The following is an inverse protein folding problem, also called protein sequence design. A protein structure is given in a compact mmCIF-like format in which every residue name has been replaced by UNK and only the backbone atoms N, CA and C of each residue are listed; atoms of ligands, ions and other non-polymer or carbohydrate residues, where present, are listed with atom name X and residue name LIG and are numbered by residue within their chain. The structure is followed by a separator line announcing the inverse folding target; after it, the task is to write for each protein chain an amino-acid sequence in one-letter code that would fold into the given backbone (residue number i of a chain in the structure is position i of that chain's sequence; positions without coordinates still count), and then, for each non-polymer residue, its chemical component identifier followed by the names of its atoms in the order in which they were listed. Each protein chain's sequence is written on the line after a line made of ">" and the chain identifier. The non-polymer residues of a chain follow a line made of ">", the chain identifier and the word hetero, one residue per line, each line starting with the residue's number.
data_IF_650597529898
#
_entry.id   IF_650597529898
#
_cell.length_a   1.000
_cell.length_b   1.000
_cell.length_c   1.000
_cell.angle_alpha   90.00
_cell.angle_beta   90.00
_cell.angle_gamma   90.00
#
_symmetry.space_group_name_H-M   'P 1'
#
loop_
_entity.id
_entity.type
_entity.pdbx_description
1 polymer ?
#
# COMPACT_ATOMS: atom_id res chain seq x y z
N UNK A 1 -14.97 -22.86 17.65
CA UNK A 1 -13.51 -23.68 17.61
C UNK A 1 -14.96 -25.30 17.46
N UNK A 2 -14.18 -26.09 16.31
CA UNK A 2 -15.36 -27.16 15.73
C UNK A 2 -15.16 -28.13 17.19
N UNK A 3 -14.58 -28.06 17.84
CA UNK A 3 -14.09 -29.73 18.25
C UNK A 3 -13.36 -29.20 20.18
N UNK A 4 -13.87 -28.32 20.50
CA UNK A 4 -13.35 -27.88 21.97
C UNK A 4 -13.84 -26.60 22.21
N UNK A 5 -14.09 -26.13 23.54
CA UNK A 5 -14.38 -24.92 24.29
C UNK A 5 -12.99 -24.62 25.09
N UNK A 6 -12.92 -22.87 24.62
CA UNK A 6 -11.49 -22.87 25.18
C UNK A 6 -11.19 -21.23 25.38
N UNK A 7 -10.16 -20.88 26.16
CA UNK A 7 -10.03 -19.18 25.73
C UNK A 7 -8.73 -19.19 24.73
N UNK A 8 -9.11 -18.21 24.09
CA UNK A 8 -8.29 -17.30 22.62
C UNK A 8 -7.85 -15.85 23.28
N UNK A 9 -6.60 -15.74 22.84
CA UNK A 9 -6.17 -14.46 23.06
C UNK A 9 -5.63 -13.76 21.46
N UNK A 10 -6.44 -12.51 21.54
CA UNK A 10 -6.02 -11.53 20.43
C UNK A 10 -5.54 -10.86 20.18
N UNK A 11 -4.00 -10.03 19.78
CA UNK A 11 -3.36 -9.31 19.75
C UNK A 11 -3.63 -8.41 18.72
N UNK A 12 -3.78 -7.50 18.56
CA UNK A 12 -4.39 -6.25 17.44
C UNK A 12 -3.45 -5.10 17.41
N UNK A 13 -2.77 -4.69 16.48
CA UNK A 13 -2.53 -3.22 16.68
C UNK A 13 -1.33 -3.21 15.53
N UNK A 14 -0.14 -2.15 15.88
CA UNK A 14 0.52 -1.46 14.47
C UNK A 14 2.12 -1.86 14.83
N UNK A 15 2.73 -2.46 13.92
CA UNK A 15 3.82 -3.30 13.52
C UNK A 15 5.15 -2.14 13.19
N UNK A 16 5.39 -1.16 13.23
CA UNK A 16 6.56 -0.04 12.55
C UNK A 16 7.46 -0.98 12.93
N UNK A 17 8.30 -2.24 13.76
CA UNK A 17 9.13 -3.11 13.49
C UNK A 17 10.02 -3.39 12.06
N UNK A 18 9.19 -2.96 11.30
CA UNK A 18 9.35 -3.82 9.68
C UNK A 18 10.26 -3.15 8.80
N UNK A 19 11.23 -3.98 8.46
CA UNK A 19 12.80 -3.22 7.64
C UNK A 19 12.73 -3.83 6.50
N UNK A 20 13.35 -2.80 5.35
CA UNK A 20 13.58 -3.97 3.69
C UNK A 20 14.77 -4.56 3.64
N UNK A 21 15.11 -5.65 4.12
CA UNK A 21 16.39 -6.53 3.84
C UNK A 21 17.30 -5.90 4.98
N UNK A 22 16.54 -5.36 5.99
CA UNK A 22 17.24 -5.08 7.36
C UNK A 22 17.30 -3.54 7.32
N UNK A 23 16.92 -2.46 6.84
CA UNK A 23 17.07 -1.45 6.49
C UNK A 23 16.12 -0.69 6.86
N UNK A 24 16.02 0.10 8.22
CA UNK A 24 14.77 0.88 8.52
C UNK A 24 14.54 2.42 7.65
N UNK A 25 13.63 2.34 7.24
CA UNK A 25 13.21 3.46 6.56
C UNK A 25 12.43 4.58 7.24
N UNK A 26 12.25 4.22 8.43
CA UNK A 26 11.50 5.02 9.21
C UNK A 26 12.26 5.40 10.80
N UNK A 27 11.96 6.83 10.82
CA UNK A 27 12.29 7.67 12.22
C UNK A 27 11.31 6.69 13.39
N UNK A 28 11.77 6.89 14.73
CA UNK A 28 11.06 6.54 15.56
C UNK A 28 10.09 7.33 15.68
N UNK A 29 8.65 6.80 15.79
CA UNK A 29 7.53 7.80 15.37
C UNK A 29 6.48 7.87 17.29
N UNK A 30 5.13 8.39 16.72
CA UNK A 30 4.24 8.87 17.93
C UNK A 30 3.33 7.38 18.05
N UNK A 31 3.33 6.80 19.20
CA UNK A 31 2.32 5.98 19.28
C UNK A 31 1.06 6.75 19.99
N UNK A 32 -0.26 6.15 19.90
CA UNK A 32 -1.72 6.31 20.43
C UNK A 32 -2.07 5.60 21.01
N UNK A 33 -2.93 5.56 21.69
CA UNK A 33 -4.41 5.08 21.60
C UNK A 33 -5.29 5.86 22.24
N UNK A 34 -6.75 6.19 21.70
CA UNK A 34 -7.77 6.48 22.24
C UNK A 34 -8.80 6.74 23.43
N UNK A 35 -9.47 7.23 23.69
CA UNK A 35 -10.13 6.64 24.31
C UNK A 35 -11.84 5.97 23.69
N UNK A 36 -11.76 6.43 21.89
CA UNK A 36 -12.59 6.02 21.24
C UNK A 36 -11.86 4.22 20.71
N UNK A 37 -10.82 3.85 21.42
CA UNK A 37 -10.57 2.69 20.88
C UNK A 37 -9.62 3.07 19.24
N UNK A 38 -9.30 3.98 19.05
CA UNK A 38 -8.66 4.19 17.86
C UNK A 38 -6.95 3.63 18.37
N UNK A 39 -6.23 3.17 17.57
CA UNK A 39 -4.85 3.05 17.62
C UNK A 39 -4.28 3.84 16.27
N UNK A 40 -3.66 4.79 16.72
CA UNK A 40 -2.53 5.44 15.36
C UNK A 40 -1.26 5.62 15.86
N UNK A 41 -0.35 5.73 14.32
CA UNK A 41 1.17 5.09 14.71
C UNK A 41 1.91 6.58 13.83
N UNK A 42 2.18 7.63 13.77
CA UNK A 42 2.54 8.30 13.00
C UNK A 42 4.31 8.29 12.96
N UNK A 43 4.93 8.09 11.87
CA UNK A 43 6.42 8.51 11.78
C UNK A 43 7.09 9.39 10.28
N UNK A 44 8.05 9.68 10.51
CA UNK A 44 8.56 10.56 9.06
C UNK A 44 9.59 9.45 8.28
N UNK A 45 9.68 9.49 6.91
CA UNK A 45 11.18 8.43 6.44
C UNK A 45 12.30 8.94 7.26
N UNK A 46 13.63 8.30 7.19
CA UNK A 46 14.95 9.28 7.27
C UNK A 46 15.59 9.68 6.59
N UNK A 47 15.40 9.71 5.02
CA UNK A 47 15.74 10.51 4.55
C UNK A 47 14.94 11.63 3.84
N UNK A 48 13.91 11.43 3.60
CA UNK A 48 13.41 12.27 2.53
C UNK A 48 11.78 12.99 3.22
N UNK A 49 11.90 12.63 4.81
CA UNK A 49 11.20 13.36 5.70
C UNK A 49 9.57 13.43 5.08
N UNK A 50 9.11 12.36 4.25
CA UNK A 50 7.99 11.70 3.76
C UNK A 50 6.91 11.25 5.73
N UNK A 51 6.05 11.96 6.00
CA UNK A 51 4.97 11.78 6.62
C UNK A 51 4.35 10.14 6.94
N UNK A 52 4.29 9.61 7.48
CA UNK A 52 3.45 8.67 7.05
C UNK A 52 2.38 8.25 8.75
N UNK A 53 1.03 8.15 8.76
CA UNK A 53 0.24 7.47 9.17
C UNK A 53 -0.25 5.99 9.02
N UNK A 54 -0.48 5.26 10.13
CA UNK A 54 -1.68 4.69 10.25
C UNK A 54 -2.29 4.68 11.17
N UNK A 55 -4.12 4.64 10.80
CA UNK A 55 -4.44 4.36 12.29
C UNK A 55 -5.93 3.15 12.22
N UNK A 56 -5.66 2.96 13.13
CA UNK A 56 -6.56 1.32 12.81
C UNK A 56 -7.59 0.97 14.17
N UNK A 57 -8.64 0.94 13.86
CA UNK A 57 -9.60 0.49 14.66
C UNK A 57 -10.25 -1.00 14.31
N UNK A 58 -10.79 -2.08 15.57
CA UNK A 58 -11.40 -3.54 15.27
C UNK A 58 -12.61 -3.18 16.23
N UNK A 59 -13.49 -4.26 15.72
CA UNK A 59 -14.23 -4.85 16.52
C UNK A 59 -14.68 -6.42 16.98
N UNK A 60 -14.86 -6.64 17.49
CA UNK A 60 -15.30 -7.82 17.82
C UNK A 60 -16.86 -8.21 18.03
N UNK A 61 -17.57 -9.62 17.30
CA UNK A 61 -18.31 -10.44 17.07
C UNK A 61 -18.95 -11.43 17.42
N UNK A 62 -19.53 -12.07 18.58
CA UNK A 62 -19.76 -13.30 18.64
C UNK A 62 -21.18 -13.64 17.98
N UNK A 63 -21.60 -14.66 17.47
CA UNK A 63 -22.60 -15.04 16.58
C UNK A 63 -23.39 -14.23 15.94
N UNK A 64 -22.52 -13.29 15.20
CA UNK A 64 -23.28 -11.76 14.58
C UNK A 64 -23.81 -10.39 15.31
N UNK A 65 -23.39 -10.81 17.01
CA UNK A 65 -23.51 -9.41 17.94
C UNK A 65 -22.32 -9.04 17.57
N UNK A 66 -22.60 -7.82 18.19
CA UNK A 66 -21.23 -6.74 19.11
C UNK A 66 -20.88 -7.95 20.01
N UNK A 67 -19.20 -8.14 20.59
CA UNK A 67 -19.19 -8.34 21.69
C UNK A 67 -17.72 -7.29 21.86
N UNK A 68 -18.48 -7.05 23.27
CA UNK A 68 -17.55 -6.29 24.06
C UNK A 68 -16.66 -6.83 24.97
N UNK A 69 -15.63 -6.58 24.57
CA UNK A 69 -13.72 -7.58 25.60
C UNK A 69 -13.31 -6.49 26.08
N UNK A 70 -12.84 -6.62 27.32
CA UNK A 70 -11.94 -5.80 27.70
C UNK A 70 -11.04 -5.63 27.08
N UNK A 71 -9.66 -5.16 26.77
CA UNK A 71 -8.62 -4.98 26.12
C UNK A 71 -7.49 -4.20 26.69
N UNK A 72 -6.13 -5.04 26.87
CA UNK A 72 -5.26 -4.35 27.61
C UNK A 72 -4.26 -3.32 26.39
N UNK A 73 -3.84 -2.36 26.48
CA UNK A 73 -2.59 -1.53 26.24
C UNK A 73 -1.22 -2.16 26.03
N UNK A 74 -0.43 -2.42 24.78
CA UNK A 74 0.58 -2.79 25.08
C UNK A 74 1.67 -2.38 24.26
N UNK A 75 2.45 -1.83 24.45
CA UNK A 75 3.74 -1.17 23.06
C UNK A 75 4.98 -1.44 23.40
N UNK A 76 5.74 -1.40 22.35
CA UNK A 76 7.41 -2.32 22.08
C UNK A 76 7.84 -0.87 20.99
N UNK A 77 9.25 -1.01 21.41
CA UNK A 77 9.38 0.38 20.22
C UNK A 77 8.90 0.06 18.69
N UNK A 78 8.56 1.58 18.26
CA UNK A 78 7.76 1.48 16.81
C UNK A 78 6.34 0.32 17.08
N UNK A 79 5.81 -0.63 18.03
CA UNK A 79 4.76 -1.27 18.23
C UNK A 79 3.79 -0.82 19.21
N UNK A 80 2.41 -1.03 18.48
CA UNK A 80 1.60 -0.83 19.64
C UNK A 80 0.59 -1.66 19.35
N UNK A 81 -0.25 -2.24 20.29
CA UNK A 81 -1.47 -3.45 19.98
C UNK A 81 -2.63 -3.51 21.14
N UNK A 82 -3.34 -4.10 21.28
CA UNK A 82 -4.32 -4.38 22.21
C UNK A 82 -4.08 -5.92 22.33
N UNK A 83 -4.11 -6.78 23.35
CA UNK A 83 -4.86 -7.55 23.80
C UNK A 83 -5.73 -7.50 24.54
N UNK A 84 -6.44 -9.10 23.54
CA UNK A 84 -7.99 -9.33 24.52
C UNK A 84 -8.10 -10.86 24.44
N UNK A 85 -8.45 -11.19 25.48
CA UNK A 85 -8.47 -12.81 25.99
C UNK A 85 -10.38 -12.95 26.38
N UNK A 86 -10.87 -14.01 25.67
CA UNK A 86 -12.13 -14.69 25.63
C UNK A 86 -12.23 -16.04 25.85
N UNK A 87 -13.32 -16.38 26.23
CA UNK A 87 -13.45 -17.97 26.21
C UNK A 87 -14.73 -18.24 25.92
N UNK A 88 -14.28 -19.09 24.35
CA UNK A 88 -15.14 -19.62 23.55
C UNK A 88 -15.50 -20.77 23.38
N UNK A 89 -17.36 -20.89 23.24
CA UNK A 89 -17.39 -22.46 23.52
C UNK A 89 -17.28 -23.24 21.65
N UNK A 90 -17.69 -24.64 21.76
CA UNK A 90 -17.79 -25.08 20.73
C UNK A 90 -18.75 -24.92 20.12
N UNK A 91 -18.40 -24.60 18.76
CA UNK A 91 -19.42 -24.30 17.40
C UNK A 91 -19.75 -22.33 17.87
N UNK A 92 -19.40 -21.90 18.60
CA UNK A 92 -19.52 -20.58 18.75
C UNK A 92 -18.31 -19.71 17.29
N UNK A 93 -19.21 -18.92 16.73
CA UNK A 93 -18.28 -18.32 15.94
C UNK A 93 -17.78 -16.70 16.44
N UNK A 94 -16.67 -16.86 16.13
CA UNK A 94 -15.75 -15.27 16.96
C UNK A 94 -15.28 -14.34 15.62
N UNK A 95 -15.74 -13.86 15.41
CA UNK A 95 -15.40 -12.26 14.23
C UNK A 95 -14.92 -11.43 14.62
N UNK A 96 -12.93 -11.06 14.24
CA UNK A 96 -12.78 -9.32 14.50
C UNK A 96 -12.94 -8.77 12.66
N UNK A 97 -13.68 -7.82 13.25
CA UNK A 97 -13.41 -6.66 11.61
C UNK A 97 -12.46 -5.58 11.99
N UNK A 98 -11.54 -5.86 11.41
CA UNK A 98 -10.21 -4.87 11.21
C UNK A 98 -10.11 -3.62 10.36
N UNK A 99 -10.17 -2.35 10.46
CA UNK A 99 -10.15 -1.33 9.84
C UNK A 99 -8.98 -0.43 9.48
N UNK A 100 -8.43 -0.21 8.84
CA UNK A 100 -7.03 0.40 8.56
C UNK A 100 -7.14 1.36 7.56
N UNK A 101 -6.26 2.44 7.70
CA UNK A 101 -6.20 3.70 7.45
C UNK A 101 -4.95 3.90 7.15
N UNK A 102 -4.05 4.60 6.02
CA UNK A 102 -2.75 4.47 5.97
C UNK A 102 -2.86 5.99 5.36
N UNK A 103 -2.44 6.78 5.33
CA UNK A 103 -1.76 8.43 4.91
C UNK A 103 -0.33 8.45 5.10
N UNK A 104 0.15 9.75 3.85
CA UNK A 104 1.19 9.96 4.04
C UNK A 104 1.03 11.97 3.05
N UNK A 105 2.50 12.37 3.81
CA UNK A 105 2.56 13.68 3.58
C UNK A 105 2.01 14.12 1.50
N UNK A 106 2.52 12.68 1.12
CA UNK A 106 2.71 12.38 -0.39
C UNK A 106 1.31 12.52 -1.29
N UNK A 107 -0.33 11.71 0.22
CA UNK A 107 -1.36 12.26 -0.98
C UNK A 107 -2.13 13.35 -1.10
N UNK A 108 -2.88 12.96 -2.52
CA UNK A 108 -3.46 14.04 -3.28
C UNK A 108 -4.34 15.43 -2.10
N UNK A 109 -4.59 14.83 -1.14
CA UNK A 109 -5.17 15.58 -0.03
C UNK A 109 -3.98 16.75 0.50
N UNK A 110 -2.98 16.74 0.50
CA UNK A 110 -1.91 17.58 0.71
C UNK A 110 -1.32 18.09 -0.40
N UNK A 111 -1.34 17.83 -1.68
CA UNK A 111 -0.60 18.58 -2.57
C UNK A 111 -0.70 20.45 -2.66
N UNK A 112 0.37 21.07 -2.75
CA UNK A 112 0.67 21.79 -2.66
C UNK A 112 0.80 23.01 -1.46
N UNK A 113 0.73 22.17 -0.55
CA UNK A 113 1.37 22.51 0.63
C UNK A 113 3.00 22.48 1.11
N UNK A 114 3.37 23.78 1.42
CA UNK A 114 5.33 23.63 1.52
C UNK A 114 5.47 22.94 2.32
N UNK A 115 4.53 22.50 3.79
CA UNK A 115 4.72 21.37 4.60
C UNK A 115 3.37 21.28 5.45
N UNK A 116 3.72 20.12 5.75
CA UNK A 116 2.30 19.30 6.41
C UNK A 116 2.71 18.32 7.78
N UNK A 117 2.13 19.17 8.31
CA UNK A 117 2.35 18.75 10.04
C UNK A 117 1.95 16.78 10.40
N UNK A 118 2.92 16.51 11.45
CA UNK A 118 2.59 15.11 11.74
C UNK A 118 0.72 15.30 11.96
N UNK A 119 0.17 16.05 13.25
CA UNK A 119 -0.89 16.34 13.17
C UNK A 119 -1.99 16.70 12.07
N UNK A 120 -2.10 17.39 11.35
CA UNK A 120 -2.78 17.10 9.66
C UNK A 120 -3.06 15.89 9.06
N UNK A 121 -1.82 15.43 8.97
CA UNK A 121 -1.58 13.99 8.42
C UNK A 121 -2.15 12.98 9.28
N UNK A 122 -2.35 13.29 10.54
CA UNK A 122 -3.06 12.01 12.05
C UNK A 122 -4.32 12.16 11.52
N UNK A 123 -4.82 13.59 11.93
CA UNK A 123 -6.01 14.01 11.56
C UNK A 123 -7.01 13.45 10.22
N UNK A 124 -6.21 13.40 9.01
CA UNK A 124 -6.79 13.34 7.92
C UNK A 124 -6.95 11.49 8.30
N UNK A 125 -6.53 11.01 7.96
CA UNK A 125 -5.73 9.57 8.59
C UNK A 125 -7.41 8.80 9.75
N UNK A 126 -7.50 9.74 10.70
CA UNK A 126 -8.54 9.21 11.89
C UNK A 126 -10.07 9.74 11.14
N UNK A 127 -10.24 10.82 10.86
CA UNK A 127 -11.48 11.37 10.04
C UNK A 127 -11.39 10.25 8.94
N UNK A 128 -10.91 10.26 7.93
CA UNK A 128 -11.46 9.20 7.23
C UNK A 128 -11.82 7.74 7.93
N UNK A 129 -10.67 7.07 8.82
CA UNK A 129 -11.35 5.82 9.27
C UNK A 129 -12.55 5.97 10.47
N UNK A 130 -12.75 6.79 10.90
CA UNK A 130 -14.30 7.41 11.13
C UNK A 130 -15.29 7.05 10.72
N UNK A 131 -15.26 7.63 9.62
CA UNK A 131 -16.47 7.28 8.18
C UNK A 131 -16.07 6.03 8.01
N UNK A 132 -15.37 5.33 7.95
CA UNK A 132 -15.60 3.87 6.94
C UNK A 132 -16.00 2.88 8.22
N UNK A 133 -15.32 3.62 9.54
CA UNK A 133 -16.39 2.81 10.92
C UNK A 133 -17.70 3.21 10.62
N UNK A 134 -18.54 3.87 10.66
CA UNK A 134 -19.56 4.32 10.37
C UNK A 134 -20.52 3.72 9.23
N UNK A 135 -19.81 3.18 8.06
CA UNK A 135 -20.37 2.57 6.87
C UNK A 135 -20.08 1.37 7.34
N UNK A 136 -19.22 0.35 8.16
CA UNK A 136 -19.00 -0.59 8.16
C UNK A 136 -18.02 -1.49 7.28
N UNK A 137 -17.66 -2.82 7.47
CA UNK A 137 -17.13 -3.45 6.57
C UNK A 137 -17.59 -4.54 5.67
N UNK A 138 -18.91 -4.28 5.82
CA UNK A 138 -19.81 -5.47 4.54
C UNK A 138 -20.12 -4.36 3.58
N UNK A 139 -20.04 -3.45 4.03
CA UNK A 139 -20.73 -2.00 2.87
C UNK A 139 -18.97 -1.82 1.97
N UNK A 140 -18.08 -1.61 2.78
CA UNK A 140 -17.00 -1.64 2.00
C UNK A 140 -16.62 -2.66 1.73
N UNK A 141 -16.32 -3.39 1.42
CA UNK A 141 -16.62 -5.19 1.13
C UNK A 141 -17.53 -4.87 -0.25
N UNK A 142 -18.61 -4.87 -0.21
CA UNK A 142 -19.62 -4.77 -1.51
C UNK A 142 -19.47 -3.44 -2.41
N UNK A 143 -19.03 -2.41 -1.69
CA UNK A 143 -18.33 -1.81 -2.87
C UNK A 143 -17.37 -1.86 -3.35
N UNK A 144 -16.18 -2.69 -2.95
CA UNK A 144 -15.17 -3.39 -3.73
C UNK A 144 -15.30 -4.54 -4.70
N UNK A 145 -16.52 -5.03 -4.28
CA UNK A 145 -16.88 -6.05 -5.48
C UNK A 145 -17.09 -5.33 -6.79
N UNK A 146 -17.98 -3.87 -6.49
CA UNK A 146 -19.24 -3.67 -7.33
C UNK A 146 -17.87 -3.13 -8.25
N UNK A 147 -16.86 -2.45 -7.66
CA UNK A 147 -16.15 -1.95 -8.57
C UNK A 147 -14.89 -3.03 -9.18
N UNK A 148 -14.70 -4.02 -8.90
CA UNK A 148 -13.68 -5.22 -9.34
C UNK A 148 -14.84 -5.25 -10.56
N UNK A 149 -16.45 -5.94 -10.48
CA UNK A 149 -17.35 -6.37 -11.19
C UNK A 149 -17.54 -5.75 -12.27
N UNK A 150 -17.16 -4.09 -11.92
CA UNK A 150 -17.38 -3.24 -13.24
C UNK A 150 -15.58 -2.89 -14.27
N UNK A 151 -14.93 -3.26 -13.50
CA UNK A 151 -13.73 -3.48 -14.40
C UNK A 151 -13.34 -4.53 -14.90
N UNK A 152 -13.99 -6.11 -14.66
CA UNK A 152 -14.13 -7.22 -14.99
C UNK A 152 -14.66 -6.72 -16.37
N UNK A 153 -16.11 -6.38 -16.62
CA UNK A 153 -16.75 -6.33 -17.93
C UNK A 153 -15.87 -5.35 -19.09
N UNK A 154 -14.90 -4.78 -18.42
CA UNK A 154 -14.26 -3.79 -19.24
C UNK A 154 -13.05 -4.64 -19.67
N UNK A 155 -12.22 -5.32 -19.35
CA UNK A 155 -11.15 -5.76 -19.11
C UNK A 155 -10.93 -7.58 -19.99
N UNK A 156 -11.53 -8.13 -19.20
CA UNK A 156 -11.84 -9.87 -19.12
C UNK A 156 -11.93 -9.91 -20.59
N UNK A 157 -10.44 -11.11 -21.01
CA UNK A 157 -10.02 -11.74 -21.84
C UNK A 157 -11.14 -13.48 -21.56
N UNK A 158 -12.21 -14.11 -22.53
CA UNK A 158 -12.54 -14.93 -22.39
C UNK A 158 -12.13 -16.25 -23.43
N UNK A 159 -10.98 -16.89 -23.23
CA UNK A 159 -10.42 -17.70 -23.68
C UNK A 159 -11.40 -19.40 -23.89
N UNK A 160 -11.54 -19.87 -25.16
CA UNK A 160 -12.05 -20.94 -25.65
C UNK A 160 -10.62 -21.88 -25.50
N UNK A 161 -10.88 -22.69 -24.43
CA UNK A 161 -9.24 -23.24 -24.01
C UNK A 161 -9.66 -23.63 -22.42
N UNK A 162 -8.26 -24.67 -21.81
CA UNK A 162 -7.93 -24.93 -20.79
C UNK A 162 -8.43 -23.71 -19.44
N UNK A 163 -8.90 -24.08 -18.45
CA UNK A 163 -9.59 -23.54 -16.80
C UNK A 163 -8.04 -22.73 -16.70
N UNK A 164 -6.88 -23.23 -16.72
CA UNK A 164 -6.12 -23.19 -16.34
C UNK A 164 -5.33 -21.84 -17.26
N UNK A 165 -5.28 -21.52 -18.41
CA UNK A 165 -4.95 -20.63 -19.07
C UNK A 165 -6.08 -19.36 -19.14
N UNK A 166 -7.28 -19.85 -18.91
CA UNK A 166 -8.73 -18.43 -18.39
C UNK A 166 -8.29 -18.09 -16.57
N UNK A 167 -7.14 -18.65 -16.37
CA UNK A 167 -6.93 -18.55 -14.72
C UNK A 167 -5.80 -17.65 -14.62
N UNK A 168 -5.07 -18.17 -15.78
CA UNK A 168 -3.35 -17.25 -15.93
C UNK A 168 -3.95 -15.71 -16.50
N UNK A 169 -4.51 -16.17 -17.77
CA UNK A 169 -4.71 -14.30 -18.00
C UNK A 169 -5.37 -13.82 -17.12
N UNK A 170 -6.39 -13.99 -16.11
CA UNK A 170 -7.30 -13.17 -15.38
C UNK A 170 -6.74 -12.78 -14.16
N UNK A 171 -5.40 -13.96 -13.77
CA UNK A 171 -4.44 -13.58 -12.90
C UNK A 171 -3.69 -12.06 -13.13
N UNK A 172 -2.89 -12.70 -14.32
CA UNK A 172 -2.21 -11.18 -15.46
C UNK A 172 -2.50 -9.89 -14.87
N UNK A 173 -4.01 -9.96 -15.51
CA UNK A 173 -4.78 -8.95 -15.76
C UNK A 173 -5.35 -7.98 -13.95
N UNK A 174 -5.53 -9.01 -13.41
CA UNK A 174 -5.67 -8.47 -11.76
C UNK A 174 -4.73 -7.97 -10.98
N UNK A 175 -3.70 -8.44 -11.60
CA UNK A 175 -2.06 -8.19 -10.68
C UNK A 175 -1.67 -6.58 -11.51
N UNK A 176 -1.93 -6.77 -13.25
CA UNK A 176 -1.61 -5.25 -13.62
C UNK A 176 -2.69 -3.86 -12.73
N UNK A 177 -3.67 -4.24 -12.75
CA UNK A 177 -4.64 -3.32 -12.25
C UNK A 177 -4.75 -2.89 -10.88
N UNK A 178 -4.30 -4.33 -10.39
CA UNK A 178 -3.97 -3.65 -8.94
C UNK A 178 -3.14 -2.85 -8.73
N UNK A 179 -1.53 -3.07 -9.67
CA UNK A 179 -0.26 -2.11 -8.91
C UNK A 179 -1.24 -1.19 -10.01
N UNK A 180 -1.31 -0.59 -10.73
CA UNK A 180 -1.80 0.65 -11.67
C UNK A 180 -2.13 1.81 -10.26
N UNK A 181 -1.42 2.86 -10.26
CA UNK A 181 -1.76 3.23 -9.31
C UNK A 181 -2.79 4.72 -10.37
N UNK A 182 -3.88 4.79 -10.02
CA UNK A 182 -4.81 5.91 -10.78
C UNK A 182 -5.02 7.30 -9.86
N UNK A 183 -4.69 7.16 -9.32
CA UNK A 183 -5.49 8.27 -7.73
C UNK A 183 -4.16 9.48 -7.85
N UNK A 184 -2.80 8.81 -8.79
CA UNK A 184 -2.00 10.19 -8.71
C UNK A 184 -1.09 10.32 -9.88
N UNK A 185 -0.80 10.78 -11.04
CA UNK A 185 -0.56 11.38 -12.28
C UNK A 185 1.23 11.49 -11.78
N UNK A 186 2.04 11.80 -10.79
CA UNK A 186 3.25 11.69 -10.07
C UNK A 186 3.55 10.14 -9.82
N UNK A 187 2.63 8.72 -10.10
CA UNK A 187 3.02 7.79 -9.58
C UNK A 187 2.87 7.03 -11.03
N UNK A 188 3.79 5.61 -10.87
CA UNK A 188 3.78 5.00 -12.12
C UNK A 188 4.11 3.36 -11.80
N UNK A 189 3.95 2.01 -12.47
CA UNK A 189 3.95 1.24 -11.94
C UNK A 189 6.09 0.65 -12.13
N UNK A 190 5.93 0.47 -10.97
CA UNK A 190 7.28 -0.26 -10.90
C UNK A 190 7.07 -1.66 -11.08
N UNK A 191 8.52 -2.21 -11.25
CA UNK A 191 8.65 -3.63 -12.21
C UNK A 191 8.16 -5.24 -10.96
N UNK A 192 8.02 -4.88 -10.12
CA UNK A 192 7.54 -5.43 -9.07
C UNK A 192 6.30 -4.89 -8.64
N UNK A 193 5.70 -3.77 -8.87
CA UNK A 193 4.44 -3.29 -8.18
C UNK A 193 4.56 -2.81 -7.19
N UNK A 194 3.87 -2.88 -6.29
CA UNK A 194 3.77 -3.28 -4.69
C UNK A 194 3.75 -4.52 -3.99
N UNK A 195 4.47 -5.43 -4.55
CA UNK A 195 4.38 -6.88 -4.46
C UNK A 195 5.23 -7.39 -3.61
N UNK A 196 6.73 -6.37 -3.44
CA UNK A 196 7.89 -7.18 -2.32
C UNK A 196 8.70 -5.68 -2.51
N UNK A 197 9.95 -6.26 -2.46
CA UNK A 197 10.98 -5.21 -2.61
C UNK A 197 12.16 -5.48 -3.22
N UNK A 198 12.02 -6.45 -4.25
CA UNK A 198 12.69 -6.84 -5.47
C UNK A 198 12.40 -5.02 -6.35
N UNK A 199 13.77 -5.35 -7.09
CA UNK A 199 13.92 -3.77 -7.72
C UNK A 199 13.38 -2.43 -7.13
N UNK A 200 13.10 -2.78 -5.78
CA UNK A 200 12.68 -1.45 -5.14
C UNK A 200 11.66 -0.59 -4.91
N UNK A 201 10.97 -0.95 -5.63
CA UNK A 201 9.72 -0.05 -6.49
C UNK A 201 10.07 1.08 -7.17
N UNK A 202 11.14 0.75 -7.89
CA UNK A 202 11.82 1.80 -9.80
C UNK A 202 11.53 1.03 -10.45
N UNK A 203 10.79 1.90 -10.99
CA UNK A 203 9.85 2.26 -12.52
C UNK A 203 11.08 1.72 -13.63
N UNK A 204 10.97 1.15 -14.93
CA UNK A 204 11.78 0.77 -15.57
C UNK A 204 10.68 0.92 -16.75
N UNK A 205 11.39 0.80 -18.27
CA UNK A 205 10.84 0.99 -19.50
C UNK A 205 9.94 -0.44 -19.86
N UNK A 206 9.70 -1.59 -18.37
CA UNK A 206 8.56 -2.44 -18.49
C UNK A 206 7.32 -2.05 -18.61
N UNK A 207 7.34 -0.74 -17.45
CA UNK A 207 5.98 0.30 -17.91
C UNK A 207 5.30 0.80 -19.15
N UNK A 208 6.49 1.25 -19.98
CA UNK A 208 5.86 1.44 -21.19
C UNK A 208 5.83 0.50 -22.08
N UNK A 209 6.78 -0.12 -22.31
CA UNK A 209 6.68 -1.39 -23.45
C UNK A 209 5.97 -2.57 -23.38
N UNK A 210 5.86 -3.25 -22.07
CA UNK A 210 5.18 -4.44 -21.95
C UNK A 210 3.41 -3.82 -21.09
N UNK A 211 3.59 -3.03 -19.94
CA UNK A 211 1.99 -3.03 -19.05
C UNK A 211 1.43 -1.81 -20.21
N UNK A 212 1.95 -0.66 -20.56
CA UNK A 212 1.27 0.75 -21.34
C UNK A 212 0.51 0.14 -22.14
N UNK A 213 0.76 -1.10 -23.18
CA UNK A 213 -0.10 -0.93 -24.76
C UNK A 213 -1.09 -1.45 -24.36
N UNK A 214 -1.66 -2.54 -23.07
CA UNK A 214 -2.90 -3.09 -22.48
C UNK A 214 -3.80 -1.83 -22.14
N UNK A 215 -2.84 -0.50 -21.34
CA UNK A 215 -3.71 0.10 -20.86
C UNK A 215 -4.56 1.21 -22.15
N UNK A 216 -3.20 1.41 -23.05
CA UNK A 216 -3.81 2.10 -24.23
C UNK A 216 -5.17 1.52 -24.66
N UNK A 217 -5.44 1.11 -24.81
CA UNK A 217 -6.52 0.14 -25.27
C UNK A 217 -8.08 -0.45 -24.35
N UNK A 218 -7.57 -0.29 -22.86
CA UNK A 218 -8.44 -0.71 -22.30
C UNK A 218 -8.60 0.65 -21.81
N UNK A 219 -8.09 1.71 -21.15
CA UNK A 219 -7.70 2.95 -20.26
C UNK A 219 -7.24 3.72 -21.25
N UNK A 220 -7.50 4.44 -21.82
CA UNK A 220 -5.99 5.61 -22.51
C UNK A 220 -6.18 6.91 -21.67
N UNK A 221 -6.99 7.34 -20.79
CA UNK A 221 -6.54 8.35 -19.91
C UNK A 221 -5.72 7.89 -18.80
N UNK A 222 -5.75 6.23 -18.01
CA UNK A 222 -4.69 5.99 -17.17
C UNK A 222 -3.73 6.03 -17.79
N UNK A 223 -3.36 5.12 -19.27
CA UNK A 223 -2.30 5.47 -19.85
C UNK A 223 -1.34 6.81 -20.01
N UNK A 224 -2.36 7.70 -20.60
CA UNK A 224 -1.40 8.68 -20.57
C UNK A 224 -1.48 9.76 -18.78
N UNK A 225 -2.08 9.30 -17.91
CA UNK A 225 -1.44 9.68 -16.63
C UNK A 225 0.10 8.62 -16.64
N UNK A 226 -0.07 7.81 -16.54
CA UNK A 226 1.31 7.11 -16.20
C UNK A 226 2.47 7.53 -17.71
N UNK A 227 1.93 8.09 -18.52
CA UNK A 227 3.18 9.24 -19.69
C UNK A 227 3.37 10.57 -18.65
N UNK A 228 2.62 11.15 -17.64
CA UNK A 228 2.66 12.18 -17.50
C UNK A 228 3.53 11.84 -16.38
N UNK A 229 4.04 10.90 -15.70
CA UNK A 229 4.90 10.27 -14.66
C UNK A 229 6.32 10.93 -15.21
N UNK A 230 6.21 10.01 -16.20
CA UNK A 230 7.87 10.78 -17.48
C UNK A 230 8.01 12.09 -17.52
N UNK A 231 6.60 13.07 -17.90
CA UNK A 231 6.46 14.36 -18.04
C UNK A 231 7.10 15.31 -17.22
N UNK A 232 6.86 14.98 -15.79
CA UNK A 232 7.14 15.27 -14.44
C UNK A 232 8.54 15.21 -14.32
N UNK A 233 8.56 14.02 -14.44
CA UNK A 233 10.66 14.07 -14.25
C UNK A 233 11.42 14.20 -15.31
N UNK A 234 10.85 14.95 -16.43
CA UNK A 234 11.80 15.10 -17.43
C UNK A 234 12.99 16.19 -16.97
N UNK A 235 13.32 16.92 -15.96
CA UNK A 235 13.99 17.48 -15.68
C UNK A 235 15.34 16.63 -14.88
N UNK A 236 15.03 15.49 -14.65
CA UNK A 236 15.78 14.66 -14.18
C UNK A 236 16.53 13.88 -15.33
N UNK A 237 16.05 13.76 -16.25
CA UNK A 237 16.42 13.19 -17.84
C UNK A 237 17.24 13.54 -18.41
N UNK A 238 17.23 14.85 -18.26
CA UNK A 238 18.05 16.08 -18.56
C UNK A 238 19.23 16.23 -17.97
N UNK A 239 19.17 16.23 -16.57
CA UNK A 239 20.37 16.56 -16.15
C UNK A 239 21.17 15.26 -16.10
N UNK A 240 20.45 14.39 -16.29
CA UNK A 240 21.13 13.08 -16.49
C UNK A 240 22.09 12.80 -17.81
N UNK A 241 21.23 13.26 -18.70
CA UNK A 241 22.31 13.42 -20.23
C UNK A 241 23.21 14.45 -19.77
N UNK A 242 23.52 15.41 -18.85
CA UNK A 242 24.31 16.31 -19.21
C UNK A 242 25.03 15.62 -18.65
N UNK A 243 25.16 15.26 -17.42
CA UNK A 243 26.21 14.43 -16.41
C UNK A 243 26.59 13.72 -17.61
N UNK A 244 26.53 12.71 -18.21
CA UNK A 244 27.24 12.13 -19.61
C UNK A 244 27.16 12.75 -20.68
N UNK A 245 27.62 13.89 -20.90
CA UNK A 245 28.17 14.80 -21.77
C UNK A 245 27.09 14.67 -22.83
N UNK A 246 25.87 14.75 -22.96
CA UNK A 246 24.95 14.46 -23.67
C UNK A 246 23.89 15.66 -23.60
N UNK A 247 23.39 16.14 -25.02
CA UNK A 247 22.01 16.94 -24.74
C UNK A 247 20.72 16.32 -24.94
N UNK A 248 19.24 16.87 -24.64
CA UNK A 248 18.04 16.41 -24.72
C UNK A 248 17.78 15.43 -23.19
N UNK A 249 16.92 14.58 -23.07
CA UNK A 249 16.47 13.64 -21.93
C UNK A 249 16.72 12.56 -22.32
N UNK A 250 17.49 11.79 -21.25
CA UNK A 250 18.54 10.74 -21.28
C UNK A 250 17.48 9.95 -19.75
N UNK A 251 16.22 8.96 -20.06
CA UNK A 251 15.60 9.05 -19.03
C UNK A 251 16.13 7.83 -18.25
N UNK A 252 16.30 7.46 -16.61
CA UNK A 252 17.08 6.73 -16.24
C UNK A 252 16.82 5.69 -16.00
N UNK A 253 17.50 4.56 -15.95
CA UNK A 253 16.91 3.02 -16.49
C UNK A 253 16.55 2.75 -14.96
N UNK A 254 16.64 2.89 -13.77
CA UNK A 254 15.54 2.81 -13.17
C UNK A 254 15.25 4.20 -12.42
N UNK A 255 14.20 4.45 -11.94
CA UNK A 255 13.13 5.85 -11.90
C UNK A 255 12.24 5.77 -10.56
N UNK A 256 12.32 6.23 -9.69
CA UNK A 256 11.85 6.58 -8.77
C UNK A 256 10.90 7.83 -8.14
N UNK A 257 11.36 8.32 -7.24
CA UNK A 257 10.41 9.90 -6.73
C UNK A 257 11.13 11.12 -7.10
N UNK A 258 12.60 11.16 -7.54
CA UNK A 258 12.88 12.04 -7.76
C UNK A 258 13.07 12.46 -9.34
N UNK A 259 12.80 11.13 -10.38
CA UNK A 259 12.81 11.49 -11.48
C UNK A 259 14.76 10.94 -11.87
N UNK A 260 15.68 11.10 -11.40
CA UNK A 260 17.06 10.58 -11.16
C UNK A 260 17.03 9.25 -11.63
N UNK A 261 18.32 8.90 -11.85
CA UNK A 261 19.02 7.50 -12.03
C UNK A 261 19.46 7.12 -10.37
N UNK A 262 18.52 5.88 -10.33
CA UNK A 262 18.61 5.25 -8.81
C UNK A 262 19.04 3.73 -8.80
N UNK A 263 19.44 3.18 -10.20
CA UNK A 263 20.29 2.20 -10.68
C UNK A 263 21.55 1.92 -9.55
N UNK A 264 21.30 0.82 -8.99
CA UNK A 264 22.60 0.15 -7.83
C UNK A 264 23.75 0.64 -9.17
N UNK A 265 25.13 1.20 -8.70
CA UNK A 265 26.17 1.51 -9.41
C UNK A 265 27.37 -0.43 -9.12
N UNK A 266 26.61 -0.88 -8.06
CA UNK A 266 27.12 -2.33 -7.78
C UNK A 266 25.95 -3.43 -7.45
N UNK A 267 26.35 -4.44 -8.08
CA UNK A 267 25.96 -5.32 -8.03
C UNK A 267 25.78 -6.16 -6.53
N UNK A 268 25.45 -7.68 -6.61
CA UNK A 268 25.25 -8.54 -5.53
C UNK A 268 26.99 -8.84 -5.55
N UNK A 269 27.87 -8.90 -3.82
CA UNK A 269 29.21 -9.32 -3.87
C UNK A 269 29.62 -10.78 -4.99
N UNK A 270 30.37 -10.41 -5.59
CA UNK A 270 31.24 -11.51 -6.38
C UNK A 270 31.60 -12.27 -5.45
N UNK A 271 31.17 -13.49 -4.84
CA UNK A 271 31.63 -14.54 -4.20
C UNK A 271 32.49 -15.70 -4.53
N UNK A 272 33.07 -15.01 -5.68
CA UNK A 272 34.10 -15.54 -6.27
C UNK A 272 35.38 -14.88 -6.49
N UNK A 273 35.43 -13.78 -6.37
CA UNK A 273 36.16 -12.68 -7.21
C UNK A 273 36.99 -11.34 -5.61
N UNK A 274 35.85 -11.27 -4.67
CA UNK A 274 35.52 -10.73 -3.93
C UNK A 274 34.97 -9.16 -4.40
#
# INVERSE_FOLDING_TARGET
>A
PLNYSGAIEICLGINGQTTNSGVQHFKEGRLRFSSEGIISMTSRTQESDIGLVIATKHRFYLNGEILEVKEEVGSKRRKIFLSSRYKIKQNEEFIFKKMVTVYTTRDPDFRGKEKVSDKEIEKAAIDNLKKFIEIGYDKLFEAHKKRWDQLWKQIDIVLDGPDFDQLAIRFSQFHIYQMTPVHDERLSIAAKGLSGEGYKGHVFWDMEIFILPSLIYTFPEIAKRLLLYRYYFLDGAREKAKENGFEGAMYPWECADTGCEVTPKWGGVDFKTG
#
